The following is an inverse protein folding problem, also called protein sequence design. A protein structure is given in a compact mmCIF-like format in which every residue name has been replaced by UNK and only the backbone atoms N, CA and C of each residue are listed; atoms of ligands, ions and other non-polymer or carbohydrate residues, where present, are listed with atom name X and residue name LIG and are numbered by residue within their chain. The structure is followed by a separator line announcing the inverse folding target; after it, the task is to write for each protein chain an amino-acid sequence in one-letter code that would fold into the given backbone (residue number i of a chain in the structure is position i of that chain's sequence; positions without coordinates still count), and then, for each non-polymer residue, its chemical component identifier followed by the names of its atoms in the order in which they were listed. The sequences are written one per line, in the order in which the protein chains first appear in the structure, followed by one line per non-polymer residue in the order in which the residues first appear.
data_IF_798199057813
#
_entry.id   IF_798199057813
#
_cell.length_a   1.000
_cell.length_b   1.000
_cell.length_c   1.000
_cell.angle_alpha   90.00
_cell.angle_beta   90.00
_cell.angle_gamma   90.00
#
_symmetry.space_group_name_H-M   'P 1'
#
loop_
_entity.id
_entity.type
_entity.pdbx_description
1 polymer ?
#
# COMPACT_ATOMS: atom_id res chain seq x y z
N UNK A 1 -20.72 -0.33 -3.57
CA UNK A 1 -21.07 -1.12 -4.75
C UNK A 1 -21.68 -2.62 -4.04
N UNK A 2 -22.60 -3.03 -4.56
CA UNK A 2 -23.26 -4.29 -4.46
C UNK A 2 -22.77 -5.85 -5.41
N UNK A 3 -22.30 -6.77 -4.78
CA UNK A 3 -21.87 -7.87 -6.02
C UNK A 3 -23.49 -8.47 -6.32
N UNK A 4 -22.86 -9.51 -7.07
CA UNK A 4 -23.69 -10.30 -7.33
C UNK A 4 -24.79 -10.99 -6.95
N UNK A 5 -23.64 -11.63 -5.62
CA UNK A 5 -24.56 -12.18 -4.13
C UNK A 5 -25.37 -11.40 -3.61
N UNK A 6 -25.18 -9.86 -3.41
CA UNK A 6 -25.86 -9.05 -2.64
C UNK A 6 -24.84 -8.69 -2.05
N UNK A 7 -23.75 -8.81 -1.68
CA UNK A 7 -23.18 -8.49 -0.36
C UNK A 7 -22.41 -6.67 -1.03
N UNK A 8 -22.60 -5.99 0.20
CA UNK A 8 -22.26 -4.66 0.12
C UNK A 8 -20.80 -4.39 0.23
N UNK A 9 -20.12 -3.51 -0.39
CA UNK A 9 -19.02 -3.44 -0.63
C UNK A 9 -18.81 -1.61 -0.33
N UNK A 10 -18.21 -0.95 0.86
CA UNK A 10 -18.06 0.30 1.00
C UNK A 10 -16.45 0.39 1.03
N UNK A 11 -16.66 1.92 1.42
CA UNK A 11 -15.19 2.38 1.88
C UNK A 11 -14.75 1.83 3.38
N UNK A 12 -15.38 1.71 3.97
CA UNK A 12 -15.51 1.41 5.70
C UNK A 12 -14.86 -0.32 5.65
N UNK A 13 -15.49 -1.12 4.13
CA UNK A 13 -15.08 -2.35 4.62
C UNK A 13 -14.05 -3.49 3.51
N UNK A 14 -13.96 -2.39 2.44
CA UNK A 14 -13.17 -2.85 0.89
C UNK A 14 -12.11 -3.40 1.66
N UNK A 15 -10.93 -2.42 2.33
CA UNK A 15 -9.83 -3.09 2.93
C UNK A 15 -9.67 -4.29 3.95
N UNK A 16 -10.69 -4.24 4.66
CA UNK A 16 -10.56 -5.42 5.79
C UNK A 16 -11.48 -6.80 4.92
N UNK A 17 -12.45 -6.65 4.04
CA UNK A 17 -12.73 -7.64 2.80
C UNK A 17 -11.46 -8.06 1.88
N UNK A 18 -10.88 -7.03 1.57
CA UNK A 18 -9.81 -8.34 0.38
C UNK A 18 -8.59 -8.28 1.03
N UNK A 19 -8.11 -7.70 2.45
CA UNK A 19 -7.12 -7.85 2.55
C UNK A 19 -7.08 -8.63 3.83
N UNK A 20 -7.95 -9.56 5.05
CA UNK A 20 -7.98 -10.02 5.58
C UNK A 20 -9.20 -11.03 5.42
N UNK A 21 -10.57 -10.24 5.72
CA UNK A 21 -11.63 -11.81 5.32
C UNK A 21 -11.77 -12.39 4.25
N UNK A 22 -11.29 -12.08 2.93
CA UNK A 22 -10.75 -13.00 1.57
C UNK A 22 -10.00 -14.17 2.15
N UNK A 23 -8.83 -13.91 3.07
CA UNK A 23 -7.95 -14.83 2.86
C UNK A 23 -8.73 -16.08 4.19
N UNK A 24 -9.57 -15.66 4.93
CA UNK A 24 -10.53 -16.28 6.35
C UNK A 24 -10.99 -17.08 5.52
N UNK A 25 -11.91 -16.44 4.66
CA UNK A 25 -13.32 -17.29 4.29
C UNK A 25 -13.07 -17.96 3.19
N UNK A 26 -11.77 -18.06 2.58
CA UNK A 26 -11.87 -19.10 1.35
C UNK A 26 -10.48 -19.80 1.95
N UNK A 27 -9.98 -19.38 3.26
CA UNK A 27 -8.66 -20.95 3.29
C UNK A 27 -7.87 -20.90 2.25
N UNK A 28 -7.58 -22.32 1.98
CA UNK A 28 -6.73 -22.47 0.81
C UNK A 28 -7.47 -22.99 -0.92
N UNK A 29 -8.38 -22.69 -0.60
CA UNK A 29 -9.01 -22.17 -2.03
C UNK A 29 -8.92 -20.92 -2.54
N UNK A 30 -7.86 -21.04 -3.42
CA UNK A 30 -7.29 -19.34 -3.57
C UNK A 30 -7.87 -19.56 -5.40
N UNK A 31 -8.55 -20.19 -6.08
CA UNK A 31 -9.48 -20.44 -7.10
C UNK A 31 -10.62 -19.24 -7.01
N UNK A 32 -11.60 -19.06 -5.13
CA UNK A 32 -12.43 -18.84 -5.40
C UNK A 32 -11.96 -17.62 -4.57
N UNK A 33 -10.74 -17.31 -3.82
CA UNK A 33 -10.54 -16.04 -3.47
C UNK A 33 -10.49 -15.48 -4.33
N UNK A 34 -9.80 -15.87 -5.22
CA UNK A 34 -8.94 -14.92 -6.60
C UNK A 34 -10.56 -14.62 -7.66
N UNK A 35 -11.20 -15.30 -7.54
CA UNK A 35 -12.63 -14.89 -7.94
C UNK A 35 -13.56 -13.85 -7.52
N UNK A 36 -13.34 -13.95 -6.02
CA UNK A 36 -13.78 -13.22 -5.08
C UNK A 36 -13.38 -11.56 -5.56
N UNK A 37 -12.13 -11.75 -5.31
CA UNK A 37 -11.37 -10.24 -5.60
C UNK A 37 -11.72 -9.70 -6.48
N UNK A 38 -11.52 -10.38 -8.02
CA UNK A 38 -12.13 -9.85 -9.09
C UNK A 38 -13.17 -9.28 -8.96
N UNK A 39 -14.23 -10.11 -8.56
CA UNK A 39 -15.56 -9.57 -8.74
C UNK A 39 -15.61 -8.26 -8.16
N UNK A 40 -14.92 -8.23 -6.51
CA UNK A 40 -15.06 -6.84 -6.41
C UNK A 40 -14.28 -5.53 -7.53
N UNK A 41 -12.72 -6.33 -7.28
CA UNK A 41 -12.26 -5.20 -8.90
C UNK A 41 -13.39 -4.93 -10.01
N UNK A 42 -13.64 -6.08 -10.53
CA UNK A 42 -14.75 -5.21 -11.60
C UNK A 42 -15.96 -4.22 -11.18
N UNK A 43 -16.25 -4.90 -10.12
CA UNK A 43 -17.72 -3.63 -9.70
C UNK A 43 -17.16 -2.50 -9.69
N UNK A 44 -15.90 -2.44 -8.96
CA UNK A 44 -15.62 -1.01 -8.18
C UNK A 44 -14.89 -0.46 -9.97
N UNK A 45 -14.51 -0.84 -10.78
CA UNK A 45 -14.09 -0.72 -12.11
C UNK A 45 -15.64 -0.14 -12.86
N UNK A 46 -16.34 -1.22 -13.01
CA UNK A 46 -17.54 -0.61 -13.64
C UNK A 46 -18.48 0.48 -12.86
N UNK A 47 -18.55 0.51 -11.76
CA UNK A 47 -18.83 1.80 -10.70
C UNK A 47 -18.14 3.19 -11.27
N UNK A 48 -16.64 2.99 -11.29
CA UNK A 48 -15.91 4.21 -12.09
C UNK A 48 -15.89 4.82 -13.19
N UNK A 49 -16.05 3.64 -14.60
CA UNK A 49 -16.27 4.45 -15.62
C UNK A 49 -17.39 4.44 -16.47
N UNK A 50 -19.14 3.74 -15.36
CA UNK A 50 -20.07 3.82 -15.82
C UNK A 50 -20.92 5.75 -15.23
N UNK A 51 -22.54 5.37 -14.68
CA UNK A 51 -22.94 6.82 -14.13
C UNK A 51 -22.65 7.06 -13.01
N UNK A 52 -21.70 8.29 -12.90
CA UNK A 52 -20.88 8.83 -11.48
C UNK A 52 -21.69 9.87 -11.34
N UNK A 53 -22.55 9.59 -10.49
CA UNK A 53 -24.04 10.31 -9.71
C UNK A 53 -23.37 11.91 -9.18
N UNK A 54 -21.79 12.18 -8.46
CA UNK A 54 -20.94 13.06 -8.02
C UNK A 54 -19.53 13.02 -8.40
N UNK A 55 -19.39 13.52 -9.65
CA UNK A 55 -18.14 13.59 -10.42
C UNK A 55 -17.20 14.20 -9.49
N UNK A 56 -17.36 15.42 -8.96
CA UNK A 56 -16.33 16.31 -8.02
C UNK A 56 -15.93 15.36 -7.04
N UNK A 57 -17.13 15.07 -6.23
CA UNK A 57 -16.35 13.85 -4.98
C UNK A 57 -15.32 12.45 -5.43
N UNK A 58 -15.56 12.46 -7.10
CA UNK A 58 -14.41 11.39 -7.19
C UNK A 58 -13.16 11.86 -7.61
N UNK A 59 -13.47 12.78 -8.30
CA UNK A 59 -12.36 14.08 -8.37
C UNK A 59 -11.06 14.00 -7.31
N UNK A 60 -12.23 14.49 -6.28
CA UNK A 60 -10.97 14.48 -4.92
C UNK A 60 -10.74 13.92 -4.13
N UNK A 61 -11.46 12.53 -4.56
CA UNK A 61 -11.02 11.61 -3.76
C UNK A 61 -9.78 10.87 -4.50
N UNK A 62 -10.02 10.78 -6.12
CA UNK A 62 -8.64 10.30 -6.99
C UNK A 62 -7.33 11.71 -6.71
N UNK A 63 -7.81 12.93 -6.30
CA UNK A 63 -6.58 14.05 -6.36
C UNK A 63 -6.03 13.92 -4.71
N UNK A 64 -6.69 12.97 -3.73
CA UNK A 64 -5.91 12.64 -2.15
C UNK A 64 -5.65 11.71 -2.45
N UNK A 65 -6.02 10.75 -3.39
CA UNK A 65 -5.30 9.28 -3.24
C UNK A 65 -3.31 9.94 -4.40
N UNK A 66 -3.88 10.87 -5.24
CA UNK A 66 -2.40 10.85 -5.81
C UNK A 66 -1.79 11.75 -5.16
N UNK A 67 -2.04 12.77 -4.37
CA UNK A 67 -1.38 13.56 -3.58
C UNK A 67 -0.78 12.42 -2.49
N UNK A 68 -0.93 11.36 -1.83
CA UNK A 68 -0.81 10.79 -0.95
C UNK A 68 0.35 9.86 -1.68
N UNK A 69 0.89 9.61 -2.74
CA UNK A 69 1.35 8.76 -3.24
C UNK A 69 0.84 7.16 -3.86
N UNK A 70 -0.26 7.25 -3.40
CA UNK A 70 -1.79 5.70 -3.79
C UNK A 70 -1.69 5.86 -4.94
N UNK A 71 -1.79 6.66 -6.16
CA UNK A 71 -2.04 6.10 -7.27
C UNK A 71 -0.71 7.09 -8.02
N UNK A 72 -0.04 6.10 -8.92
CA UNK A 72 0.81 6.41 -9.71
C UNK A 72 0.40 6.15 -11.09
N UNK A 73 0.70 7.09 -12.09
CA UNK A 73 1.23 7.08 -13.63
C UNK A 73 1.94 7.02 -14.23
N UNK A 74 2.29 6.27 -15.42
CA UNK A 74 3.17 5.73 -16.10
C UNK A 74 2.76 6.11 -17.68
N UNK A 75 3.05 6.86 -18.54
CA UNK A 75 2.81 6.83 -19.95
C UNK A 75 4.12 6.21 -20.77
N UNK A 76 4.18 5.60 -21.83
CA UNK A 76 5.31 5.33 -22.70
C UNK A 76 5.67 6.62 -23.87
N UNK A 77 4.52 7.60 -24.04
CA UNK A 77 4.53 8.51 -24.78
C UNK A 77 5.46 9.66 -23.47
N UNK A 78 6.26 10.14 -24.37
CA UNK A 78 7.46 10.98 -23.79
C UNK A 78 6.91 12.43 -23.54
N UNK A 79 6.41 12.92 -24.43
CA UNK A 79 5.38 14.35 -24.10
C UNK A 79 3.99 14.07 -22.62
N UNK A 80 3.60 12.84 -23.00
CA UNK A 80 2.51 12.80 -21.67
C UNK A 80 3.43 12.51 -20.27
N UNK A 81 4.73 11.61 -20.24
CA UNK A 81 5.51 11.13 -19.55
C UNK A 81 5.76 12.65 -18.80
N UNK A 82 6.48 13.24 -19.27
CA UNK A 82 6.92 14.57 -19.18
C UNK A 82 5.59 15.74 -18.14
N UNK A 83 4.77 15.86 -18.51
CA UNK A 83 3.45 16.18 -18.25
C UNK A 83 3.40 15.79 -16.76
N UNK A 84 3.16 14.06 -16.32
CA UNK A 84 3.14 13.60 -15.24
C UNK A 84 4.13 13.75 -14.45
N UNK A 85 5.33 13.73 -15.01
CA UNK A 85 6.20 13.83 -13.78
C UNK A 85 6.45 15.24 -12.80
N UNK A 86 5.70 15.88 -14.11
CA UNK A 86 5.47 17.59 -12.74
C UNK A 86 4.48 17.70 -12.14
N UNK A 87 3.57 16.37 -11.99
CA UNK A 87 2.33 16.26 -11.06
C UNK A 87 2.87 14.86 -10.08
N UNK A 88 1.70 15.24 -8.73
CA UNK A 88 2.09 13.81 -8.07
C UNK A 88 1.97 12.31 -8.23
N UNK A 89 1.30 12.07 -9.53
CA UNK A 89 0.81 11.30 -10.36
C UNK A 89 2.28 10.71 -11.09
N UNK A 90 3.00 11.01 -11.19
CA UNK A 90 4.46 11.02 -11.92
C UNK A 90 5.06 10.15 -10.83
N UNK A 91 5.03 10.47 -9.64
CA UNK A 91 5.72 9.65 -8.37
C UNK A 91 6.97 9.75 -8.60
N UNK A 92 7.91 10.56 -9.23
CA UNK A 92 9.62 10.79 -9.34
C UNK A 92 9.95 10.86 -7.92
N UNK A 93 11.18 9.77 -7.78
CA UNK A 93 11.65 10.53 -6.63
C UNK A 93 12.54 12.08 -7.06
N UNK A 94 12.94 12.92 -5.57
CA UNK A 94 13.54 14.14 -5.88
C UNK A 94 14.41 13.92 -6.23
N UNK A 95 15.15 14.88 -7.87
CA UNK A 95 16.57 14.97 -7.83
C UNK A 95 17.46 15.99 -7.68
N UNK A 96 16.71 16.69 -7.18
CA UNK A 96 17.11 18.36 -5.74
C UNK A 96 17.72 18.13 -4.98
N UNK A 97 18.63 19.00 -4.42
CA UNK A 97 19.72 19.27 -3.08
C UNK A 97 18.35 19.39 -1.79
N UNK A 98 17.06 19.43 -1.88
CA UNK A 98 16.06 19.61 -0.77
C UNK A 98 15.84 17.74 -0.01
N UNK A 99 16.02 18.41 1.30
CA UNK A 99 16.07 17.31 2.36
C UNK A 99 14.54 16.13 1.94
N UNK A 100 15.05 14.78 1.24
CA UNK A 100 14.09 13.79 1.26
C UNK A 100 14.86 12.79 2.37
N UNK A 101 13.40 11.87 2.49
CA UNK A 101 13.74 10.48 2.60
C UNK A 101 12.35 9.57 2.13
N UNK A 102 12.60 8.55 1.69
CA UNK A 102 11.44 7.34 1.28
C UNK A 102 11.82 6.21 2.12
N UNK A 103 10.76 6.05 2.55
CA UNK A 103 10.99 4.86 3.40
C UNK A 103 9.99 3.33 2.45
N UNK A 104 11.02 2.47 1.95
CA UNK A 104 10.54 0.97 1.49
C UNK A 104 10.31 -0.03 2.37
N UNK A 105 9.05 -0.20 2.34
CA UNK A 105 8.73 -1.79 3.58
C UNK A 105 8.48 -2.90 2.65
N UNK A 106 8.96 -3.91 2.56
CA UNK A 106 8.77 -4.88 1.80
C UNK A 106 8.49 -6.28 2.55
N UNK A 107 7.42 -6.83 2.59
CA UNK A 107 7.17 -8.20 3.23
C UNK A 107 7.96 -9.15 2.42
N UNK A 108 8.97 -9.51 2.63
CA UNK A 108 9.70 -11.15 2.68
C UNK A 108 9.18 -12.50 3.12
N UNK A 109 8.56 -12.29 3.88
CA UNK A 109 7.50 -13.48 4.49
C UNK A 109 6.61 -14.16 3.80
N UNK A 110 6.08 -13.31 2.47
CA UNK A 110 4.67 -13.75 1.58
C UNK A 110 3.57 -14.20 2.40
N UNK A 111 3.15 -13.77 3.37
CA UNK A 111 2.17 -13.67 3.89
C UNK A 111 1.23 -12.28 4.09
N UNK A 112 -0.05 -12.25 4.80
CA UNK A 112 -0.46 -11.34 5.25
C UNK A 112 -0.50 -10.19 6.51
N UNK A 113 0.80 -10.37 7.12
CA UNK A 113 0.96 -9.75 8.29
C UNK A 113 0.63 -8.42 7.79
N UNK A 114 0.65 -7.43 6.65
CA UNK A 114 1.36 -6.66 6.34
C UNK A 114 0.11 -5.63 6.75
N UNK A 115 -1.34 -6.26 6.91
CA UNK A 115 -2.74 -5.75 7.18
C UNK A 115 -2.46 -5.73 8.50
N UNK A 116 -1.66 -5.99 9.12
CA UNK A 116 -1.50 -6.01 10.66
C UNK A 116 -0.57 -5.08 11.38
N UNK A 117 1.07 -5.07 9.94
CA UNK A 117 1.62 -3.98 10.70
C UNK A 117 1.59 -2.26 10.53
N UNK A 118 1.57 -2.50 11.62
CA UNK A 118 1.13 -0.73 12.10
C UNK A 118 3.05 -0.40 11.79
N UNK A 119 3.15 1.33 11.08
CA UNK A 119 3.96 1.78 10.71
C UNK A 119 3.97 3.18 11.24
N UNK A 120 5.00 3.62 12.03
CA UNK A 120 5.24 5.03 12.12
C UNK A 120 6.47 5.42 11.33
N UNK A 121 7.01 6.29 11.24
CA UNK A 121 7.58 7.23 10.47
C UNK A 121 7.75 8.60 10.76
N UNK A 122 9.28 8.86 11.32
CA UNK A 122 9.46 10.12 12.11
C UNK A 122 10.56 10.70 10.96
N UNK A 123 10.90 11.87 10.22
CA UNK A 123 11.66 12.48 9.94
C UNK A 123 12.08 14.01 11.16
N UNK A 124 13.10 13.76 11.08
CA UNK A 124 13.69 15.06 12.01
C UNK A 124 15.41 15.63 11.61
N UNK A 125 14.68 17.03 10.85
CA UNK A 125 15.95 17.52 10.04
C UNK A 125 16.43 18.39 11.59
N UNK A 126 17.81 18.32 11.33
CA UNK A 126 18.43 19.61 12.60
C UNK A 126 18.73 20.86 11.89
N UNK A 127 18.72 22.18 12.54
CA UNK A 127 19.01 23.18 11.70
C UNK A 127 20.22 23.41 11.11
N UNK A 128 19.99 23.87 10.06
CA UNK A 128 21.13 23.84 9.10
C UNK A 128 22.30 25.32 10.15
N UNK A 129 23.70 24.23 9.97
CA UNK A 129 24.53 24.90 10.55
C UNK A 129 25.79 24.70 9.60
N UNK A 130 26.07 25.60 8.34
CA UNK A 130 26.73 25.56 7.08
C UNK A 130 26.46 24.62 6.07
N UNK A 131 27.19 24.37 5.33
CA UNK A 131 26.86 23.45 4.34
C UNK A 131 26.13 22.41 4.43
N UNK A 132 26.12 21.51 5.19
CA UNK A 132 25.78 19.98 5.59
C UNK A 132 24.56 20.20 6.81
N UNK A 133 23.46 19.69 6.71
CA UNK A 133 22.56 19.24 7.69
C UNK A 133 22.42 17.70 7.95
N UNK A 134 22.56 17.33 9.36
CA UNK A 134 22.05 16.31 10.06
C UNK A 134 21.07 15.54 10.02
N UNK A 135 20.18 14.99 9.51
CA UNK A 135 18.77 14.44 9.13
C UNK A 135 19.06 12.77 10.22
N UNK A 136 17.29 12.50 10.53
CA UNK A 136 17.35 11.51 11.18
C UNK A 136 16.11 10.96 11.03
N UNK A 137 16.10 9.73 10.28
CA UNK A 137 14.91 8.72 10.07
C UNK A 137 14.55 7.69 11.18
N UNK A 138 12.86 7.70 11.53
CA UNK A 138 13.42 6.66 12.25
C UNK A 138 11.97 5.93 11.94
N UNK A 139 11.93 4.80 11.74
CA UNK A 139 10.12 3.75 11.42
C UNK A 139 10.20 2.77 12.42
N UNK A 140 9.38 2.79 13.05
CA UNK A 140 8.72 1.85 13.89
C UNK A 140 7.84 1.38 13.14
N UNK A 141 7.97 -0.23 13.30
CA UNK A 141 7.56 -1.49 12.58
C UNK A 141 6.38 -2.50 13.88
N UNK A 142 5.50 -2.15 14.22
CA UNK A 142 4.59 -2.92 14.71
C UNK A 142 4.18 -4.04 14.91
N UNK A 143 3.87 -5.34 14.84
CA UNK A 143 3.02 -6.59 14.63
C UNK A 143 2.04 -6.34 15.85
N UNK A 144 0.91 -6.18 14.97
CA UNK A 144 -0.63 -6.07 15.69
C UNK A 144 -1.50 -6.99 15.53
N UNK A 145 -0.85 -8.44 15.20
CA UNK A 145 -1.86 -9.49 15.22
C UNK A 145 -2.57 -10.11 16.16
N UNK A 146 -4.09 -9.62 16.20
CA UNK A 146 -4.75 -10.42 17.02
C UNK A 146 -4.43 -11.79 17.75
N UNK A 147 -5.04 -12.09 18.59
CA UNK A 147 -4.86 -13.97 19.15
C UNK A 147 -6.10 -14.34 18.44
N UNK A 148 -5.79 -16.11 17.68
CA UNK A 148 -6.55 -16.35 17.02
C UNK A 148 -6.20 -17.11 15.80
N UNK A 149 -6.81 -18.15 15.38
CA UNK A 149 -6.32 -19.14 14.59
C UNK A 149 -6.60 -18.47 12.95
N UNK A 150 -5.19 -19.22 12.65
CA UNK A 150 -4.79 -17.95 10.72
C UNK A 150 -4.70 -19.03 10.41
N UNK A 151 -4.66 -19.06 8.90
CA UNK A 151 -4.38 -20.26 8.35
C UNK A 151 -3.06 -20.15 7.65
N UNK A 152 -2.66 -20.85 7.30
CA UNK A 152 -0.93 -20.77 7.22
C UNK A 152 -0.49 -19.75 5.73
N UNK A 153 -2.20 -19.24 4.85
CA UNK A 153 -1.28 -18.26 4.07
C UNK A 153 -1.76 -17.15 5.01
N UNK A 154 -2.07 -16.68 5.89
CA UNK A 154 -2.02 -15.47 6.52
C UNK A 154 -0.60 -15.39 7.35
N UNK A 155 -0.43 -16.24 7.82
CA UNK A 155 0.83 -16.30 9.35
C UNK A 155 1.68 -16.88 8.94
N UNK A 156 2.09 -18.15 8.13
CA UNK A 156 3.03 -18.76 7.55
C UNK A 156 3.98 -17.81 6.79
N UNK A 157 5.24 -18.61 6.39
CA UNK A 157 5.94 -18.00 5.55
C UNK A 157 6.76 -18.51 4.32
N UNK A 158 6.50 -18.30 3.32
CA UNK A 158 6.53 -18.96 1.78
C UNK A 158 7.99 -19.92 1.59
N UNK A 159 9.16 -18.99 1.59
CA UNK A 159 10.25 -19.19 2.02
C UNK A 159 10.87 -18.90 3.88
N UNK A 160 11.04 -19.77 4.51
CA UNK A 160 11.40 -19.50 5.86
C UNK A 160 12.83 -19.96 6.28
N UNK A 161 13.75 -18.54 5.90
CA UNK A 161 15.32 -19.01 5.68
C UNK A 161 15.77 -19.00 7.25
N UNK A 162 15.37 -18.13 8.16
CA UNK A 162 15.34 -18.04 9.65
C UNK A 162 14.94 -18.82 10.27
N UNK A 163 14.05 -19.96 10.03
CA UNK A 163 12.92 -20.76 11.03
C UNK A 163 12.28 -19.58 11.98
N UNK A 164 11.52 -18.88 11.56
CA UNK A 164 10.97 -17.80 12.51
C UNK A 164 9.22 -18.88 12.84
N UNK A 165 8.58 -18.82 13.69
CA UNK A 165 7.48 -19.50 14.13
C UNK A 165 6.55 -18.75 13.14
N UNK A 166 5.20 -19.15 12.73
CA UNK A 166 4.21 -18.50 12.39
C UNK A 166 3.59 -17.30 12.99
N UNK A 167 3.34 -16.12 12.32
CA UNK A 167 3.16 -15.13 13.15
C UNK A 167 3.97 -13.84 12.79
N UNK A 168 5.24 -14.22 12.50
CA UNK A 168 6.30 -13.64 12.45
C UNK A 168 6.42 -12.58 11.09
N UNK A 169 6.38 -11.54 11.17
CA UNK A 169 7.03 -10.21 10.25
C UNK A 169 8.44 -10.78 9.49
N UNK A 170 8.90 -11.30 8.64
CA UNK A 170 10.04 -10.99 8.09
C UNK A 170 9.69 -9.54 6.94
N UNK A 171 10.53 -8.58 7.21
CA UNK A 171 10.34 -6.94 6.79
C UNK A 171 11.45 -6.70 6.12
N UNK A 172 12.06 -6.34 4.87
CA UNK A 172 12.88 -5.30 4.65
C UNK A 172 12.56 -3.93 4.02
N UNK A 173 13.70 -3.28 4.98
CA UNK A 173 13.92 -2.21 4.82
C UNK A 173 14.36 -0.95 4.60
N UNK A 174 14.15 -0.21 3.18
CA UNK A 174 15.32 0.32 2.34
C UNK A 174 14.95 1.90 2.60
N UNK A 175 15.79 2.39 2.47
CA UNK A 175 15.86 4.27 2.67
C UNK A 175 16.68 4.48 1.69
N UNK A 176 16.13 5.26 1.09
CA UNK A 176 16.24 6.53 0.10
C UNK A 176 16.18 7.59 0.54
N UNK A 177 17.55 8.06 0.63
CA UNK A 177 17.91 9.73 1.03
C UNK A 177 18.47 10.69 -0.49
N UNK A 178 17.97 11.78 0.13
CA UNK A 178 19.20 13.10 -1.00
C UNK A 178 20.30 12.75 -0.43
N UNK A 179 21.18 12.73 -1.12
CA UNK A 179 22.71 12.96 -0.92
C UNK A 179 23.26 14.26 -0.64
N UNK A 180 23.52 14.32 0.79
CA UNK A 180 24.34 15.61 1.61
C UNK A 180 25.62 15.35 0.67
#
# INVERSE_FOLDING_TARGET
VILPDGERITADNVVELTESTAYTRFGDDQGARKTYLETIAKAVVQKLTGSISNPRAVLEALGRAASEGRIAVWSAHPAEQNILETTPLGHVVPDDPAPYAGVVINNLGGNKLDYYLKREIAYVAESCGGDTRSTTVTVRLTNDLPPGDYTDYVVGMFDNPVGAPPGTNLTDVGLVATQG
#
